data_IF_449058774677
#
_entry.id   IF_449058774677
#
_cell.length_a   1.000
_cell.length_b   1.000
_cell.length_c   1.000
_cell.angle_alpha   90.00
_cell.angle_beta   90.00
_cell.angle_gamma   90.00
#
_symmetry.space_group_name_H-M   'P 1'
#
loop_
_entity.id
_entity.type
_entity.pdbx_description
1 polymer ?
#
# COMPACT_ATOMS: atom_id res chain seq x y z
N UNK A 1 -19.27 5.63 21.18
CA UNK A 1 -17.79 5.91 21.70
C UNK A 1 -17.03 6.06 20.33
N UNK A 2 -15.95 6.64 19.64
CA UNK A 2 -15.11 6.66 18.57
C UNK A 2 -13.96 6.44 19.34
N UNK A 3 -13.48 5.35 18.79
CA UNK A 3 -12.11 4.62 18.94
C UNK A 3 -11.09 4.94 17.63
N UNK A 4 -9.74 5.95 18.06
CA UNK A 4 -8.48 6.12 17.22
C UNK A 4 -7.78 4.61 17.78
N UNK A 5 -8.03 3.78 17.03
CA UNK A 5 -7.25 2.42 17.18
C UNK A 5 -5.68 2.31 17.05
N UNK A 6 -5.26 3.40 16.07
CA UNK A 6 -3.76 3.26 16.11
C UNK A 6 -3.07 1.94 15.69
N UNK A 7 -3.94 1.25 14.80
CA UNK A 7 -3.23 -0.04 14.63
C UNK A 7 -2.37 -0.09 13.45
N UNK A 8 -1.67 0.26 13.09
CA UNK A 8 -0.24 0.41 12.58
C UNK A 8 0.52 -0.15 13.34
N UNK A 9 0.58 -0.17 14.51
CA UNK A 9 1.07 -1.41 15.23
C UNK A 9 1.38 -2.66 15.97
N UNK A 10 -0.06 -2.96 15.12
CA UNK A 10 -0.32 -4.17 15.13
C UNK A 10 0.62 -5.49 14.49
N UNK A 11 1.03 -6.41 15.50
CA UNK A 11 2.07 -7.20 15.85
C UNK A 11 3.51 -6.92 15.47
N UNK A 12 3.47 -5.81 16.42
CA UNK A 12 4.87 -5.37 16.62
C UNK A 12 6.00 -7.01 17.58
N UNK A 13 4.91 -7.71 17.72
CA UNK A 13 5.23 -9.12 18.22
C UNK A 13 6.00 -9.80 17.09
N UNK A 14 6.04 -9.47 16.15
CA UNK A 14 6.02 -10.53 14.65
C UNK A 14 5.77 -11.89 14.91
N UNK A 15 4.47 -12.13 14.90
CA UNK A 15 3.69 -13.49 15.85
C UNK A 15 3.34 -13.89 14.32
N UNK A 16 2.43 -13.02 13.59
CA UNK A 16 1.60 -13.50 12.23
C UNK A 16 1.47 -12.81 11.02
N UNK A 17 2.36 -11.32 10.69
CA UNK A 17 2.47 -10.66 9.71
C UNK A 17 3.65 -11.78 8.99
N UNK A 18 3.44 -11.67 7.67
CA UNK A 18 4.39 -12.66 6.50
C UNK A 18 5.01 -11.17 6.03
N UNK A 19 5.76 -11.45 7.24
CA UNK A 19 7.38 -10.60 6.85
C UNK A 19 8.30 -11.08 5.72
N UNK A 20 8.84 -10.64 4.98
CA UNK A 20 9.92 -11.24 3.78
C UNK A 20 11.40 -10.41 4.71
N UNK A 21 12.29 -10.99 3.51
CA UNK A 21 13.75 -10.58 4.02
C UNK A 21 13.67 -8.42 3.94
N UNK A 22 12.62 -8.16 3.00
CA UNK A 22 12.75 -7.22 2.51
C UNK A 22 11.86 -5.91 4.29
N UNK A 23 10.85 -6.87 4.09
CA UNK A 23 10.16 -5.91 5.35
C UNK A 23 10.92 -5.73 6.39
N UNK A 24 11.76 -6.93 6.32
CA UNK A 24 12.70 -6.50 7.89
C UNK A 24 13.65 -5.64 7.71
N UNK A 25 14.14 -5.57 6.79
CA UNK A 25 15.11 -4.57 6.57
C UNK A 25 14.60 -3.20 6.50
N UNK A 26 13.33 -3.18 5.94
CA UNK A 26 12.80 -1.57 6.21
C UNK A 26 12.65 -1.34 7.27
N UNK A 27 12.12 -2.43 8.40
CA UNK A 27 11.93 -1.84 9.77
C UNK A 27 13.28 -1.64 10.78
N UNK A 28 14.27 -2.24 10.48
CA UNK A 28 15.67 -2.41 10.95
C UNK A 28 16.36 -0.88 10.41
N UNK A 29 16.18 -0.19 9.20
CA UNK A 29 16.41 0.99 8.76
C UNK A 29 15.27 2.00 9.12
N UNK A 30 14.56 1.81 9.74
CA UNK A 30 13.52 2.71 9.72
C UNK A 30 13.95 3.72 11.38
N UNK A 31 13.54 4.70 11.34
CA UNK A 31 13.53 5.33 12.58
C UNK A 31 13.15 4.73 14.02
N UNK A 32 12.25 3.92 13.87
CA UNK A 32 11.96 3.43 14.91
C UNK A 32 11.91 1.88 14.37
N UNK A 33 13.08 1.06 14.90
CA UNK A 33 12.76 -0.52 14.55
C UNK A 33 11.74 -1.19 15.43
N UNK A 34 10.89 -2.03 14.80
CA UNK A 34 10.09 -2.83 15.88
C UNK A 34 9.20 -2.28 16.09
N UNK A 35 8.79 -0.92 15.65
CA UNK A 35 7.33 -0.50 15.71
C UNK A 35 6.96 -0.75 14.36
N UNK A 36 5.47 0.00 14.43
CA UNK A 36 4.54 -0.07 13.48
C UNK A 36 4.80 -1.18 12.35
N UNK A 37 4.89 -1.80 12.57
CA UNK A 37 4.76 -3.33 11.69
C UNK A 37 4.02 -3.54 10.87
N UNK A 38 2.86 -3.53 11.19
CA UNK A 38 1.85 -3.49 9.75
C UNK A 38 1.63 -2.27 9.23
N UNK A 39 1.80 -0.92 9.46
CA UNK A 39 1.91 -0.06 9.11
C UNK A 39 3.23 -0.56 7.58
N UNK A 40 4.12 -0.37 8.12
CA UNK A 40 5.24 -0.99 7.09
C UNK A 40 4.91 -2.38 6.04
N UNK A 41 4.03 -2.61 6.58
CA UNK A 41 3.94 -3.57 5.14
C UNK A 41 2.90 -3.49 4.42
N UNK A 42 1.70 -2.29 5.05
CA UNK A 42 0.89 -2.07 4.24
C UNK A 42 0.61 -0.27 3.55
N UNK A 43 1.30 0.43 4.18
CA UNK A 43 1.61 1.48 3.88
C UNK A 43 2.35 2.30 2.75
N UNK A 44 1.69 3.45 1.97
CA UNK A 44 2.31 3.32 0.83
C UNK A 44 3.48 4.38 0.76
N UNK A 45 3.92 4.56 1.96
CA UNK A 45 5.31 4.88 2.21
C UNK A 45 6.42 3.82 1.46
N UNK A 46 6.09 2.91 2.24
CA UNK A 46 6.69 1.35 2.22
C UNK A 46 6.79 0.49 0.76
N UNK A 47 5.05 0.56 0.36
CA UNK A 47 5.34 -0.27 -0.51
C UNK A 47 6.51 -0.35 -1.93
N UNK A 48 6.75 1.06 -1.95
CA UNK A 48 7.60 1.61 -2.62
C UNK A 48 9.09 1.09 -2.77
N UNK A 49 9.37 1.14 -1.52
CA UNK A 49 10.90 1.23 -1.09
C UNK A 49 10.82 -0.93 -0.71
N UNK A 50 9.59 -1.56 -0.84
CA UNK A 50 9.75 -2.93 -0.98
C UNK A 50 10.31 -3.48 -2.12
N UNK A 51 9.79 -2.22 -2.99
CA UNK A 51 9.45 -2.53 -4.31
C UNK A 51 11.36 -2.46 -5.10
N UNK A 52 11.72 -1.14 -4.36
CA UNK A 52 13.14 -0.60 -4.80
C UNK A 52 13.94 -1.83 -3.90
N UNK A 53 14.03 -2.28 -3.16
CA UNK A 53 15.25 -3.07 -2.34
C UNK A 53 14.54 -4.79 -3.08
N UNK A 54 13.57 -5.20 -3.73
CA UNK A 54 13.48 -6.78 -4.35
C UNK A 54 14.63 -6.47 -5.91
N UNK A 55 14.24 -5.07 -6.59
CA UNK A 55 15.12 -4.94 -7.83
C UNK A 55 16.31 -4.69 -6.97
N UNK A 56 16.80 -4.01 -6.20
CA UNK A 56 18.33 -3.85 -5.45
C UNK A 56 19.16 -5.56 -5.54
N UNK A 57 18.24 -6.40 -4.86
CA UNK A 57 18.40 -7.77 -4.85
C UNK A 57 18.91 -8.48 -5.87
N UNK A 58 17.79 -8.06 -6.83
CA UNK A 58 18.47 -9.15 -8.37
C UNK A 58 19.24 -8.32 -9.14
N UNK A 59 19.40 -6.59 -9.10
CA UNK A 59 20.29 -6.02 -10.01
C UNK A 59 21.83 -6.40 -9.29
N UNK A 60 22.43 -6.61 -7.70
CA UNK A 60 23.08 -7.22 -6.91
C UNK A 60 23.33 -8.87 -6.85
N UNK A 61 22.36 -9.48 -8.00
CA UNK A 61 22.58 -11.09 -8.60
C UNK A 61 22.87 -10.97 -9.96
N UNK A 62 23.04 -9.56 -10.64
CA UNK A 62 23.22 -9.58 -12.08
C UNK A 62 21.65 -10.45 -13.14
N UNK A 63 20.78 -10.23 -12.05
CA UNK A 63 19.57 -10.89 -13.04
C UNK A 63 18.48 -9.79 -13.86
N UNK A 64 18.79 -8.48 -13.50
CA UNK A 64 18.11 -7.09 -14.27
C UNK A 64 19.33 -6.01 -14.13
N UNK A 65 18.91 -5.00 -15.14
CA UNK A 65 19.60 -4.04 -15.29
C UNK A 65 20.91 -3.95 -15.30
N UNK A 66 21.67 -5.42 -15.86
CA UNK A 66 22.85 -5.76 -16.41
C UNK A 66 23.68 -4.38 -17.14
N UNK A 67 25.02 -4.03 -16.83
CA UNK A 67 25.56 -3.18 -17.82
C UNK A 67 25.13 -1.25 -17.28
N UNK A 68 23.94 -1.54 -16.47
CA UNK A 68 23.42 -0.10 -16.32
C UNK A 68 24.00 0.43 -15.30
N UNK A 69 23.66 2.18 -14.54
CA UNK A 69 24.01 2.73 -13.63
C UNK A 69 22.66 2.29 -12.38
N UNK A 70 23.13 1.52 -11.56
CA UNK A 70 21.90 1.42 -10.38
C UNK A 70 22.32 2.40 -9.09
N UNK A 71 23.05 3.41 -9.41
CA UNK A 71 23.21 4.79 -7.95
C UNK A 71 21.84 4.75 -7.57
N UNK A 72 21.03 5.65 -8.66
CA UNK A 72 20.26 6.06 -8.33
C UNK A 72 18.90 4.98 -7.92
N UNK A 73 19.19 3.94 -8.12
CA UNK A 73 18.26 2.63 -7.25
C UNK A 73 18.56 1.99 -5.98
N UNK A 74 19.83 2.87 -5.58
CA UNK A 74 20.13 2.24 -4.50
C UNK A 74 19.95 3.31 -3.37
N UNK A 75 19.60 4.61 -3.75
CA UNK A 75 18.88 5.41 -2.52
C UNK A 75 17.79 5.37 -2.32
N UNK A 76 17.65 4.85 -0.67
CA UNK A 76 16.77 4.51 0.39
C UNK A 76 15.42 5.40 -0.40
N UNK A 77 14.38 4.91 -0.27
CA UNK A 77 13.12 5.98 -0.86
C UNK A 77 13.03 6.45 -2.06
N UNK A 78 14.29 6.05 -2.78
CA UNK A 78 13.85 6.68 -4.30
C UNK A 78 12.50 6.59 -5.17
N UNK A 79 11.91 5.29 -4.47
CA UNK A 79 10.83 4.82 -5.89
C UNK A 79 9.51 5.06 -4.77
N UNK A 80 8.46 5.95 -5.34
CA UNK A 80 7.36 5.69 -4.18
C UNK A 80 5.96 4.90 -4.55
N UNK A 81 4.98 5.02 -4.10
CA UNK A 81 4.06 4.13 -4.55
C UNK A 81 3.05 4.83 -5.85
N UNK A 82 3.57 6.06 -6.17
CA UNK A 82 3.10 6.21 -7.62
C UNK A 82 3.72 5.91 -8.70
N UNK A 83 4.92 5.46 -8.38
CA UNK A 83 5.87 4.67 -9.45
C UNK A 83 4.89 3.29 -9.73
N UNK A 84 4.86 2.36 -8.67
CA UNK A 84 3.95 1.42 -8.67
C UNK A 84 3.11 1.42 -9.45
N UNK A 85 1.77 2.92 -9.09
CA UNK A 85 0.74 2.80 -9.78
C UNK A 85 0.59 3.14 -10.74
N UNK A 86 1.53 3.64 -11.41
CA UNK A 86 1.93 3.90 -12.84
C UNK A 86 2.18 2.88 -14.04
N UNK A 87 3.18 2.14 -12.99
CA UNK A 87 3.85 0.91 -14.13
C UNK A 87 2.86 -0.03 -14.30
N UNK A 88 1.48 -0.05 -13.52
CA UNK A 88 1.14 -1.25 -13.16
C UNK A 88 -0.57 -0.84 -14.64
N UNK A 89 -0.43 0.40 -14.34
CA UNK A 89 -1.39 1.45 -15.44
C UNK A 89 -0.97 1.56 -16.63
N UNK A 90 0.59 1.55 -16.68
CA UNK A 90 0.28 1.67 -18.40
C UNK A 90 0.00 0.75 -19.37
N UNK A 91 -0.62 1.58 -20.42
CA UNK A 91 -0.78 1.19 -21.83
C UNK A 91 -0.58 1.56 -22.66
N UNK A 92 0.64 2.20 -22.36
CA UNK A 92 1.23 2.64 -23.73
C UNK A 92 1.98 2.12 -24.42
N UNK A 93 2.24 1.94 -26.40
CA UNK A 93 2.98 0.99 -27.14
C UNK A 93 4.34 0.63 -26.44
N UNK A 94 4.88 -0.64 -26.09
CA UNK A 94 5.76 -1.20 -25.86
C UNK A 94 6.31 -0.47 -24.43
N UNK A 95 5.59 -0.30 -23.56
CA UNK A 95 6.02 0.19 -22.33
C UNK A 95 6.47 1.59 -22.49
N UNK A 96 6.05 2.75 -23.05
CA UNK A 96 6.74 3.86 -23.31
C UNK A 96 7.14 4.64 -22.08
N UNK A 97 5.87 4.77 -21.86
CA UNK A 97 5.39 5.87 -20.32
C UNK A 97 6.30 5.27 -19.38
N UNK A 98 6.64 3.68 -18.95
CA UNK A 98 7.49 2.89 -17.90
C UNK A 98 8.75 3.14 -18.21
N UNK A 99 9.03 3.02 -19.39
CA UNK A 99 10.65 3.45 -19.68
C UNK A 99 10.63 4.42 -19.53
N UNK A 100 10.27 5.96 -19.77
CA UNK A 100 10.52 7.08 -19.16
C UNK A 100 10.50 7.59 -17.68
N UNK A 101 9.59 6.69 -17.02
CA UNK A 101 9.44 6.18 -15.81
C UNK A 101 10.57 5.99 -15.16
N UNK A 102 11.12 5.14 -15.72
CA UNK A 102 12.49 4.57 -15.47
C UNK A 102 13.50 4.94 -15.56
N UNK A 103 13.64 5.60 -16.48
CA UNK A 103 14.97 6.72 -16.97
C UNK A 103 14.81 7.90 -16.16
N UNK A 104 13.76 8.83 -15.63
CA UNK A 104 13.70 10.02 -15.05
C UNK A 104 13.69 9.83 -13.76
N UNK A 105 13.23 8.51 -12.80
CA UNK A 105 14.01 8.36 -11.70
C UNK A 105 15.08 7.43 -11.25
N UNK A 106 14.94 6.91 -12.26
CA UNK A 106 16.27 5.69 -12.08
C UNK A 106 17.46 6.36 -12.74
N UNK A 107 17.33 7.09 -13.67
CA UNK A 107 18.37 6.61 -14.66
C UNK A 107 18.60 5.40 -15.65
N UNK A 108 17.59 4.60 -15.73
CA UNK A 108 17.35 2.92 -16.02
C UNK A 108 17.18 2.70 -17.41
N UNK A 109 17.29 2.27 -17.93
CA UNK A 109 16.67 1.77 -19.27
C UNK A 109 16.57 0.27 -19.61
N UNK A 110 15.44 -0.10 -19.08
CA UNK A 110 14.62 -1.52 -18.99
C UNK A 110 14.51 -2.03 -19.75
N UNK A 111 14.67 -3.39 -20.27
CA UNK A 111 14.48 -3.92 -21.06
C UNK A 111 12.57 -4.29 -20.98
N UNK A 112 12.07 -4.64 -22.59
CA UNK A 112 10.48 -4.79 -22.30
C UNK A 112 10.33 -6.14 -21.30
N UNK A 113 11.48 -7.33 -20.75
CA UNK A 113 11.13 -8.31 -20.15
C UNK A 113 11.44 -7.94 -18.69
N UNK A 114 12.58 -7.14 -18.24
CA UNK A 114 12.67 -6.51 -17.46
C UNK A 114 11.41 -5.66 -16.55
N UNK A 115 10.76 -4.91 -17.49
CA UNK A 115 9.42 -3.96 -17.54
C UNK A 115 8.57 -4.85 -17.22
N UNK A 116 7.84 -5.53 -17.77
CA UNK A 116 6.81 -7.03 -17.60
C UNK A 116 6.67 -7.32 -16.28
N UNK A 117 8.65 -7.89 -15.82
CA UNK A 117 8.99 -8.62 -14.51
C UNK A 117 8.29 -7.31 -13.25
N UNK A 118 8.96 -6.49 -13.92
CA UNK A 118 9.00 -5.14 -12.90
C UNK A 118 7.09 -5.07 -12.22
N UNK A 119 6.28 -4.72 -13.80
CA UNK A 119 4.88 -4.84 -13.04
C UNK A 119 4.52 -5.69 -12.44
N UNK A 120 4.43 -6.94 -12.59
CA UNK A 120 4.59 -8.35 -11.71
C UNK A 120 4.82 -8.30 -10.34
N UNK A 121 5.94 -7.74 -9.61
CA UNK A 121 6.40 -7.18 -8.60
C UNK A 121 5.72 -6.59 -8.01
N UNK A 122 5.38 -5.05 -8.69
CA UNK A 122 4.64 -4.05 -8.42
C UNK A 122 2.98 -4.47 -8.03
N UNK A 123 2.68 -5.41 -8.85
CA UNK A 123 1.24 -5.79 -8.72
C UNK A 123 1.18 -6.72 -7.35
N UNK A 124 2.16 -7.84 -7.32
CA UNK A 124 2.12 -8.87 -5.61
C UNK A 124 2.15 -8.20 -4.53
N UNK A 125 2.86 -6.55 -4.59
CA UNK A 125 2.91 -5.72 -3.35
C UNK A 125 1.86 -4.95 -3.00
N UNK A 126 1.44 -4.58 -3.87
CA UNK A 126 0.20 -3.71 -4.02
C UNK A 126 -1.06 -4.51 -3.56
N UNK A 127 -0.91 -5.83 -4.20
CA UNK A 127 -2.08 -6.91 -3.63
C UNK A 127 -1.92 -7.21 -2.45
N UNK A 128 -0.65 -7.21 -1.77
CA UNK A 128 -0.67 -7.65 -0.22
C UNK A 128 -1.25 -6.90 0.10
N UNK A 129 -0.61 -5.68 0.09
CA UNK A 129 -0.82 -4.07 0.81
C UNK A 129 -2.56 -4.59 0.90
N UNK A 130 -2.86 -4.73 0.30
CA UNK A 130 -4.41 -4.46 0.21
C UNK A 130 -5.10 -5.54 0.92
N UNK A 131 -4.44 -6.78 0.41
CA UNK A 131 -5.25 -7.95 1.67
C UNK A 131 -5.09 -7.59 2.94
N UNK A 132 -3.98 -6.89 3.36
CA UNK A 132 -3.32 -6.94 5.16
C UNK A 132 -4.37 -5.78 5.36
N UNK A 133 -4.97 -4.63 4.79
CA UNK A 133 -6.03 -3.59 4.82
C UNK A 133 -6.84 -3.99 5.03
N UNK A 134 -7.46 -5.43 4.11
CA UNK A 134 -8.70 -5.78 4.18
C UNK A 134 -8.71 -6.69 6.04
N UNK A 135 -7.99 -7.51 6.14
CA UNK A 135 -7.71 -7.92 7.52
C UNK A 135 -7.88 -6.99 8.71
N UNK A 136 -7.69 -5.83 9.17
CA UNK A 136 -8.08 -4.66 9.55
C UNK A 136 -9.37 -4.35 9.75
N UNK A 137 -10.08 -3.94 8.90
CA UNK A 137 -10.98 -3.86 8.16
C UNK A 137 -12.18 -5.07 8.78
N UNK A 138 -12.08 -6.31 8.33
CA UNK A 138 -12.41 -7.51 8.63
C UNK A 138 -12.24 -7.81 10.09
N UNK A 139 -11.25 -7.23 10.62
CA UNK A 139 -11.46 -7.52 12.33
C UNK A 139 -12.05 -6.57 13.18
N UNK A 140 -12.22 -5.43 12.69
CA UNK A 140 -13.42 -4.23 13.63
C UNK A 140 -14.77 -5.09 13.05
N UNK A 141 -15.26 -5.29 11.55
CA UNK A 141 -16.62 -5.20 11.49
C UNK A 141 -16.69 -6.76 12.33
N UNK A 142 -16.11 -7.76 12.28
CA UNK A 142 -16.04 -8.68 13.17
C UNK A 142 -16.27 -8.52 14.46
N UNK A 143 -15.53 -7.91 15.24
CA UNK A 143 -15.87 -7.46 16.79
C UNK A 143 -17.39 -6.86 17.20
N UNK A 144 -17.38 -5.65 16.02
CA UNK A 144 -18.51 -5.07 16.33
C UNK A 144 -19.91 -6.02 15.82
N UNK A 145 -19.59 -7.20 14.93
CA UNK A 145 -21.28 -7.62 14.74
C UNK A 145 -21.77 -6.36 13.41
N UNK A 146 -20.84 -5.56 12.38
CA UNK A 146 -20.99 -5.20 11.42
C UNK A 146 -21.11 -5.47 10.44
N UNK A 147 -22.18 -5.84 9.77
CA UNK A 147 -22.52 -6.85 8.71
C UNK A 147 -22.68 -6.28 7.39
N UNK A 148 -22.87 -4.67 7.74
CA UNK A 148 -23.14 -3.65 6.17
C UNK A 148 -22.77 -1.94 6.52
N UNK A 149 -22.52 -1.36 5.73
CA UNK A 149 -22.26 0.11 5.30
C UNK A 149 -21.22 0.70 4.76
N UNK A 150 -20.13 1.44 5.20
CA UNK A 150 -19.26 1.88 4.25
C UNK A 150 -18.25 2.17 5.01
N UNK A 151 -16.54 2.19 4.59
CA UNK A 151 -15.40 2.15 5.12
C UNK A 151 -15.04 3.59 4.61
N UNK A 152 -15.39 4.45 4.73
CA UNK A 152 -14.57 5.56 4.36
C UNK A 152 -12.81 5.60 4.46
N UNK A 153 -12.48 5.25 3.27
CA UNK A 153 -10.69 5.07 2.97
C UNK A 153 -10.73 6.53 2.61
N UNK A 154 -9.34 7.01 3.15
CA UNK A 154 -8.37 8.38 2.51
C UNK A 154 -6.58 7.45 2.58
N UNK A 155 -6.17 8.54 1.98
CA UNK A 155 -4.64 8.58 1.70
C UNK A 155 -4.24 8.06 0.43
N UNK A 156 -3.07 8.54 0.25
CA UNK A 156 -2.39 8.63 -1.23
C UNK A 156 -2.97 6.94 -2.40
N UNK A 157 -2.50 5.96 -1.74
CA UNK A 157 -2.69 4.71 -1.97
C UNK A 157 -4.23 4.33 -2.40
N UNK A 158 -5.13 4.50 -1.20
CA UNK A 158 -6.37 4.23 -1.24
C UNK A 158 -7.19 4.82 -2.57
N UNK A 159 -7.10 6.42 -2.73
CA UNK A 159 -7.67 7.38 -3.49
C UNK A 159 -6.56 7.14 -4.73
N UNK A 160 -5.37 7.37 -4.97
CA UNK A 160 -4.56 7.35 -6.40
C UNK A 160 -4.18 6.22 -6.89
N UNK A 161 -4.64 4.88 -6.42
CA UNK A 161 -3.85 3.45 -7.10
C UNK A 161 -5.12 3.15 -7.87
N UNK A 162 -4.86 2.94 -9.57
CA UNK A 162 -5.97 2.54 -10.11
C UNK A 162 -7.19 1.51 -9.68
N UNK A 163 -6.20 0.40 -9.03
CA UNK A 163 -6.53 -0.97 -8.58
C UNK A 163 -6.54 -1.63 -6.97
N UNK A 164 -6.45 -0.61 -6.23
CA UNK A 164 -5.90 -0.73 -4.98
C UNK A 164 -7.26 -0.90 -4.08
N UNK A 165 -8.71 0.10 -4.21
CA UNK A 165 -9.45 -0.56 -3.80
C UNK A 165 -10.23 -1.62 -4.13
N UNK A 166 -10.24 -1.75 -5.18
CA UNK A 166 -11.22 -3.19 -5.85
C UNK A 166 -10.26 -4.13 -4.91
N UNK A 167 -9.21 -4.15 -5.17
CA UNK A 167 -8.21 -5.32 -4.48
C UNK A 167 -8.70 -5.01 -2.99
N UNK A 168 -8.69 -4.40 -2.50
CA UNK A 168 -8.94 -4.62 -0.56
C UNK A 168 -10.41 -4.67 -0.73
N UNK A 169 -11.32 -4.34 -1.87
CA UNK A 169 -12.66 -4.99 -0.98
C UNK A 169 -13.13 -6.26 -1.98
N UNK A 170 -12.19 -6.56 -2.77
CA UNK A 170 -12.23 -8.29 -2.97
C UNK A 170 -11.65 -9.17 -1.86
N UNK A 171 -10.39 -8.54 -1.17
CA UNK A 171 -9.58 -9.29 -0.01
C UNK A 171 -10.49 -9.33 1.46
N UNK A 172 -11.48 -8.13 1.02
CA UNK A 172 -12.53 -8.48 2.25
C UNK A 172 -13.76 -9.11 2.23
N UNK A 173 -14.54 -9.18 0.99
CA UNK A 173 -15.36 -10.38 0.60
C UNK A 173 -15.22 -11.66 0.67
N UNK A 174 -13.52 -11.89 0.28
CA UNK A 174 -12.67 -13.82 0.70
C UNK A 174 -12.69 -13.08 2.29
N UNK A 175 -12.65 -12.48 2.86
CA UNK A 175 -12.62 -12.74 4.79
C UNK A 175 -13.85 -12.90 5.05
N UNK A 176 -15.05 -12.41 4.75
CA UNK A 176 -15.84 -12.84 4.91
C UNK A 176 -17.38 -13.23 4.39
N UNK A 177 -16.55 -14.10 3.53
CA UNK A 177 -17.58 -15.19 3.42
C UNK A 177 -18.87 -14.12 1.93
N UNK A 178 -18.45 -13.44 1.48
CA UNK A 178 -19.72 -12.01 0.67
C UNK A 178 -20.52 -13.75 -0.42
N UNK A 179 -21.79 -13.66 -0.41
CA UNK A 179 -22.37 -14.39 -1.60
C UNK A 179 -22.46 -13.50 -2.95
N UNK A 180 -22.15 -12.55 -3.19
CA UNK A 180 -22.04 -11.65 -4.04
C UNK A 180 -21.01 -10.81 -4.75
N UNK A 181 -20.50 -10.42 -5.82
CA UNK A 181 -19.55 -9.73 -6.01
C UNK A 181 -19.24 -8.53 -5.61
N UNK A 182 -20.34 -7.23 -5.14
CA UNK A 182 -20.15 -6.66 -4.27
C UNK A 182 -20.90 -6.42 -3.07
N UNK A 183 -19.93 -6.87 -1.56
CA UNK A 183 -20.48 -6.89 -0.54
C UNK A 183 -21.23 -5.81 -0.09
N UNK A 184 -22.29 -5.73 0.99
CA UNK A 184 -22.75 -4.91 1.81
C UNK A 184 -21.85 -4.10 2.83
N UNK A 185 -20.21 -4.32 2.79
CA UNK A 185 -19.63 -3.18 3.33
C UNK A 185 -18.70 -2.58 2.03
N UNK A 186 -18.81 -1.70 1.72
CA UNK A 186 -17.84 -0.82 0.97
C UNK A 186 -16.73 0.18 0.85
N UNK A 187 -15.62 0.04 0.30
CA UNK A 187 -14.90 0.60 0.43
C UNK A 187 -15.17 2.03 -0.22
N UNK A 188 -15.14 3.26 0.14
CA UNK A 188 -15.74 4.58 0.07
C UNK A 188 -14.58 5.57 0.06
N UNK A 189 -14.07 6.69 -1.05
CA UNK A 189 -13.11 8.14 -0.13
C UNK A 189 -13.75 8.55 0.87
N UNK A 190 -13.21 8.78 1.77
CA UNK A 190 -13.56 9.86 2.63
C UNK A 190 -13.38 11.23 2.52
N UNK A 191 -14.55 11.77 3.05
CA UNK A 191 -14.16 13.51 2.89
C UNK A 191 -13.30 14.06 3.87
N UNK A 192 -12.75 14.87 3.74
CA UNK A 192 -11.30 15.92 4.48
C UNK A 192 -12.02 15.26 6.19
N UNK A 193 -11.10 14.49 6.37
CA UNK A 193 -11.10 14.47 8.12
C UNK A 193 -10.23 15.11 9.07
N UNK A 194 -9.41 15.71 8.31
CA UNK A 194 -8.64 16.94 9.20
C UNK A 194 -9.16 18.40 9.27
N UNK A 195 -9.71 18.24 8.01
CA UNK A 195 -10.52 20.01 8.40
C UNK A 195 -11.55 19.86 8.87
N UNK A 196 -12.67 19.44 7.92
CA UNK A 196 -13.77 18.83 8.25
C UNK A 196 -14.62 18.43 9.34
N UNK A 197 -13.99 17.16 9.61
CA UNK A 197 -13.99 16.00 10.79
C UNK A 197 -14.05 16.78 11.68
N UNK A 198 -12.43 17.94 12.14
CA UNK A 198 -12.17 18.17 12.89
C UNK A 198 -13.40 19.10 13.60
N UNK A 199 -13.54 20.11 12.67
CA UNK A 199 -15.06 21.36 12.65
C UNK A 199 -16.27 20.45 13.36
N UNK A 200 -17.07 18.95 12.79
CA UNK A 200 -17.88 18.49 12.89
C UNK A 200 -17.53 18.24 14.54
N UNK A 201 -16.59 17.52 14.79
CA UNK A 201 -16.60 17.55 15.69
C UNK A 201 -16.42 18.20 16.74
N UNK A 202 -15.88 19.68 16.50
CA UNK A 202 -16.01 20.54 17.55
C UNK A 202 -17.61 21.00 17.45
N UNK A 203 -18.10 21.16 17.00
CA UNK A 203 -19.51 21.39 16.77
C UNK A 203 -20.50 20.60 17.76
N UNK A 204 -20.49 19.17 17.63
CA UNK A 204 -21.15 18.74 18.07
C UNK A 204 -20.43 18.19 20.41
N UNK A 205 -19.41 18.60 20.06
CA UNK A 205 -19.01 19.09 21.65
C UNK A 205 -19.68 20.17 22.32
N UNK A 206 -19.51 21.34 21.09
CA UNK A 206 -20.72 22.34 21.74
C UNK A 206 -21.82 22.35 22.02
N UNK A 207 -22.43 21.85 20.93
CA UNK A 207 -23.96 21.22 21.35
C UNK A 207 -24.30 20.65 22.70
N UNK A 208 -23.50 19.52 23.26
CA UNK A 208 -23.20 18.65 24.06
C UNK A 208 -23.53 19.28 25.36
N UNK A 209 -22.41 20.48 25.42
CA UNK A 209 -21.79 21.01 26.56
C UNK A 209 -23.26 22.51 26.74
N UNK A 210 -24.18 22.87 25.46
CA UNK A 210 -25.01 23.96 25.79
C UNK A 210 -26.31 23.23 26.22
#
# INVERSE_FOLDING_TARGET
>A
MAVNCEYGAFDNAHHILPQTKFDKRIDAESPRPGEQVFEKLSAGLYLGEIFRLILVDLADRDLVFRKENTTKLREAYAIDTGFLSHIEDDESPKFKSTRELFKDTLTLTPTDVEIEFSRRIAELITVRGARLCACGVAAICTMEGITEGNVAADGGVANKHPKFKRRWARALGEILDWREEEGSIRITSAEDGSGTGCAIIAAMEIERRG
#
